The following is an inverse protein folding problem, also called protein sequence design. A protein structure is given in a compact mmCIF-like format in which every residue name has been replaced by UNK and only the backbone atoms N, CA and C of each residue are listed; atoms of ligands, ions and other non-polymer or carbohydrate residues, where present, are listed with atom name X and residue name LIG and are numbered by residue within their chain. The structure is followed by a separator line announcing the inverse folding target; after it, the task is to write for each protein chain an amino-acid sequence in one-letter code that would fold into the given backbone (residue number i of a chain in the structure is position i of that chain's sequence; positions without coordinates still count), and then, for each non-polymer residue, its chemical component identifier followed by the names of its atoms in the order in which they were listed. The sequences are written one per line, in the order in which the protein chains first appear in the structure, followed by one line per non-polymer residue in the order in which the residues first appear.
data_IF_585034399790
#
_entry.id   IF_585034399790
#
_cell.length_a   1.000
_cell.length_b   1.000
_cell.length_c   1.000
_cell.angle_alpha   90.00
_cell.angle_beta   90.00
_cell.angle_gamma   90.00
#
_symmetry.space_group_name_H-M   'P 1'
#
loop_
_entity.id
_entity.type
_entity.pdbx_description
1 polymer ?
#
# COMPACT_ATOMS: atom_id res chain seq x y z
N UNK A 1 -34.43 -15.89 -16.70
CA UNK A 1 -34.69 -16.90 -15.48
C UNK A 1 -35.94 -16.13 -14.32
N UNK A 2 -36.47 -16.45 -13.92
CA UNK A 2 -37.55 -15.46 -13.13
C UNK A 2 -36.64 -15.51 -11.32
N UNK A 3 -36.05 -16.43 -11.55
CA UNK A 3 -34.85 -15.98 -10.49
C UNK A 3 -34.94 -17.14 -8.90
N UNK A 4 -36.10 -17.61 -9.22
CA UNK A 4 -36.42 -18.51 -8.19
C UNK A 4 -35.78 -20.14 -7.84
N UNK A 5 -34.57 -20.51 -8.64
CA UNK A 5 -34.09 -21.07 -7.96
C UNK A 5 -32.58 -20.88 -8.45
N UNK A 6 -32.54 -19.79 -6.53
CA UNK A 6 -30.94 -19.96 -6.61
C UNK A 6 -30.17 -21.31 -6.09
N UNK A 7 -29.16 -21.36 -6.20
CA UNK A 7 -28.21 -22.56 -5.83
C UNK A 7 -26.67 -21.80 -5.26
N UNK A 8 -26.10 -22.22 -4.32
CA UNK A 8 -25.36 -22.26 -3.99
C UNK A 8 -24.05 -22.52 -4.95
N UNK A 9 -23.41 -22.10 -5.47
CA UNK A 9 -22.20 -23.10 -6.35
C UNK A 9 -20.38 -23.69 -5.77
N UNK A 10 -20.45 -22.63 -4.67
CA UNK A 10 -19.43 -22.89 -3.46
C UNK A 10 -19.18 -22.17 -2.40
N UNK A 11 -18.92 -22.40 -1.38
CA UNK A 11 -18.87 -21.87 -0.25
C UNK A 11 -17.39 -22.33 0.31
N UNK A 12 -16.48 -21.87 0.16
CA UNK A 12 -14.85 -22.02 0.49
C UNK A 12 -14.36 -20.75 1.86
N UNK A 13 -15.53 -19.98 2.49
CA UNK A 13 -15.30 -18.83 2.98
C UNK A 13 -14.55 -17.80 2.43
N UNK A 14 -14.21 -17.71 1.18
CA UNK A 14 -13.16 -16.68 0.74
C UNK A 14 -14.36 -15.21 0.38
N UNK A 15 -13.72 -14.24 0.46
CA UNK A 15 -14.56 -12.96 -0.62
C UNK A 15 -14.21 -13.42 -1.57
N UNK A 16 -15.62 -13.33 -2.60
CA UNK A 16 -15.67 -14.09 -4.25
C UNK A 16 -16.96 -12.48 -5.15
N UNK A 17 -16.10 -12.15 -5.77
CA UNK A 17 -16.53 -10.78 -6.81
C UNK A 17 -16.10 -11.54 -8.13
N UNK A 18 -16.84 -10.23 -8.63
CA UNK A 18 -16.78 -10.22 -10.04
C UNK A 18 -17.02 -11.47 -10.51
N UNK A 19 -18.24 -12.03 -10.69
CA UNK A 19 -18.39 -13.38 -11.59
C UNK A 19 -19.19 -12.85 -13.04
N UNK A 20 -18.18 -13.83 -14.16
CA UNK A 20 -18.48 -13.88 -15.67
C UNK A 20 -18.74 -15.04 -16.28
N UNK A 21 -19.99 -15.20 -16.99
CA UNK A 21 -20.17 -16.62 -17.72
C UNK A 21 -19.44 -16.50 -18.92
N UNK A 22 -18.82 -17.58 -19.44
CA UNK A 22 -18.52 -17.84 -20.46
C UNK A 22 -19.51 -18.00 -21.56
N UNK A 23 -19.45 -17.20 -22.46
CA UNK A 23 -20.49 -17.14 -23.77
C UNK A 23 -21.23 -18.57 -24.03
N UNK A 24 -21.13 -19.75 -23.91
CA UNK A 24 -21.22 -21.16 -24.06
C UNK A 24 -21.83 -21.47 -23.04
N UNK A 25 -22.30 -20.37 -21.71
CA UNK A 25 -22.74 -20.90 -20.41
C UNK A 25 -22.20 -21.89 -19.57
N UNK A 26 -21.33 -22.38 -19.87
CA UNK A 26 -20.90 -24.08 -19.10
C UNK A 26 -19.73 -23.32 -18.04
N UNK A 27 -19.48 -22.18 -17.72
CA UNK A 27 -18.54 -22.16 -16.93
C UNK A 27 -18.24 -20.34 -16.82
N UNK A 28 -18.32 -20.47 -14.92
CA UNK A 28 -18.26 -19.08 -14.58
C UNK A 28 -16.59 -18.69 -14.40
N UNK A 29 -16.19 -17.62 -14.56
CA UNK A 29 -15.01 -16.70 -14.04
C UNK A 29 -15.22 -15.99 -12.95
N UNK A 30 -14.49 -15.95 -12.27
CA UNK A 30 -14.52 -14.99 -10.84
C UNK A 30 -13.59 -14.83 -9.62
N UNK A 31 -13.20 -13.35 -8.98
CA UNK A 31 -12.54 -13.24 -8.48
C UNK A 31 -12.55 -14.14 -6.94
N UNK A 32 -11.47 -14.66 -6.73
CA UNK A 32 -11.53 -14.98 -5.03
C UNK A 32 -10.69 -14.47 -4.23
N UNK A 33 -10.69 -13.64 -3.14
CA UNK A 33 -9.62 -13.07 -2.36
C UNK A 33 -9.68 -13.51 -1.07
N UNK A 34 -7.93 -13.54 -0.50
CA UNK A 34 -7.73 -13.96 0.88
C UNK A 34 -6.81 -13.17 1.39
N UNK A 35 -6.53 -13.11 2.62
CA UNK A 35 -5.77 -12.24 3.19
C UNK A 35 -4.54 -13.18 3.38
N UNK A 36 -3.46 -12.69 3.13
CA UNK A 36 -2.26 -14.05 3.27
C UNK A 36 -1.41 -13.06 4.68
N UNK A 37 -1.36 -13.92 6.01
CA UNK A 37 -0.89 -13.22 7.02
C UNK A 37 0.42 -12.87 6.80
N UNK A 38 1.43 -13.95 6.09
CA UNK A 38 2.67 -13.41 6.27
C UNK A 38 2.86 -12.52 5.61
N UNK A 39 2.16 -12.02 4.37
CA UNK A 39 2.84 -10.71 3.55
C UNK A 39 1.75 -9.98 3.90
N UNK A 40 1.09 -10.35 4.94
CA UNK A 40 -0.34 -8.93 5.32
C UNK A 40 -0.70 -7.91 4.48
N UNK A 41 -1.42 -8.85 2.83
CA UNK A 41 -1.64 -8.02 2.18
C UNK A 41 -2.66 -9.00 1.51
N UNK A 42 -3.53 -8.22 0.41
CA UNK A 42 -4.34 -9.28 -0.17
C UNK A 42 -4.18 -10.12 -1.39
N UNK A 43 -4.36 -11.52 -1.82
CA UNK A 43 -4.22 -12.53 -2.49
C UNK A 43 -5.74 -12.23 -3.27
N UNK A 44 -5.82 -11.98 -4.72
CA UNK A 44 -7.14 -11.78 -5.33
C UNK A 44 -6.24 -13.12 -6.64
N UNK A 45 -7.48 -14.12 -6.89
CA UNK A 45 -6.93 -15.12 -7.65
C UNK A 45 -8.71 -15.53 -8.47
N UNK A 46 -7.87 -15.54 -10.18
CA UNK A 46 -8.75 -15.45 -11.15
C UNK A 46 -9.49 -17.02 -11.22
N UNK A 47 -10.39 -17.49 -10.57
CA UNK A 47 -10.91 -18.75 -10.21
C UNK A 47 -12.08 -19.01 -11.27
N UNK A 48 -12.15 -20.29 -11.88
CA UNK A 48 -12.37 -21.17 -12.99
C UNK A 48 -13.55 -21.63 -12.19
N UNK A 49 -14.83 -22.25 -12.40
CA UNK A 49 -16.17 -23.46 -12.02
C UNK A 49 -16.95 -23.55 -13.04
N UNK A 50 -16.85 -24.73 -13.50
CA UNK A 50 -18.56 -25.22 -14.13
C UNK A 50 -19.72 -24.67 -13.38
N UNK A 51 -20.91 -24.58 -14.73
CA UNK A 51 -21.47 -24.32 -13.94
C UNK A 51 -22.44 -25.13 -13.18
N UNK A 52 -21.99 -26.18 -13.36
CA UNK A 52 -23.01 -27.01 -12.17
C UNK A 52 -22.04 -26.83 -10.35
N UNK A 53 -21.11 -25.86 -10.35
CA UNK A 53 -19.94 -25.96 -9.31
C UNK A 53 -18.68 -26.77 -8.74
N UNK A 54 -19.26 -27.62 -9.81
CA UNK A 54 -17.63 -28.67 -9.92
C UNK A 54 -16.57 -27.79 -10.70
N UNK A 55 -15.13 -28.68 -10.58
CA UNK A 55 -14.13 -28.32 -11.04
C UNK A 55 -13.77 -27.28 -10.96
N UNK A 56 -13.44 -26.26 -9.50
CA UNK A 56 -12.91 -25.27 -9.26
C UNK A 56 -11.52 -25.34 -9.46
N UNK A 57 -10.85 -24.75 -10.45
CA UNK A 57 -9.41 -24.39 -10.62
C UNK A 57 -9.24 -22.95 -10.55
N UNK A 58 -7.81 -22.80 -9.60
CA UNK A 58 -6.89 -21.49 -9.59
C UNK A 58 -6.67 -21.27 -10.66
N UNK A 59 -7.07 -20.57 -11.87
CA UNK A 59 -6.10 -20.80 -13.55
C UNK A 59 -5.44 -19.26 -13.31
N UNK A 60 -4.87 -18.68 -12.25
CA UNK A 60 -4.09 -18.25 -12.08
C UNK A 60 -3.05 -18.29 -11.43
N UNK A 61 -2.84 -19.29 -10.94
CA UNK A 61 -1.29 -20.10 -10.25
C UNK A 61 -0.69 -19.83 -9.36
N UNK A 62 -1.17 -19.56 -8.22
CA UNK A 62 -0.18 -19.83 -7.38
C UNK A 62 -0.25 -19.00 -5.78
N UNK A 63 -0.40 -18.85 -4.60
CA UNK A 63 -0.13 -18.74 -3.25
C UNK A 63 0.60 -17.56 -2.64
N UNK A 64 1.22 -16.46 -3.74
CA UNK A 64 1.88 -14.87 -2.98
C UNK A 64 0.51 -14.27 -3.13
N UNK A 65 0.83 -13.15 -2.39
CA UNK A 65 0.06 -11.93 -3.06
C UNK A 65 -0.10 -11.67 -4.15
N UNK A 66 -0.90 -11.35 -5.00
CA UNK A 66 -1.01 -11.43 -6.41
C UNK A 66 -2.32 -10.48 -6.84
N UNK A 67 -2.73 -9.15 -7.17
CA UNK A 67 -3.96 -8.73 -7.75
C UNK A 67 -4.14 -9.33 -9.29
N UNK A 68 -4.80 -9.97 -9.15
CA UNK A 68 -5.55 -10.50 -10.67
C UNK A 68 -7.22 -10.34 -10.10
N UNK A 69 -7.36 -9.41 -11.15
CA UNK A 69 -8.80 -9.20 -11.33
C UNK A 69 -9.47 -8.74 -12.79
N UNK A 70 -10.42 -8.32 -12.78
CA UNK A 70 -11.17 -8.06 -14.22
C UNK A 70 -11.20 -9.29 -15.36
N UNK A 71 -11.82 -10.55 -14.98
CA UNK A 71 -11.75 -11.65 -15.89
C UNK A 71 -12.89 -11.36 -16.85
N UNK A 72 -12.27 -11.56 -18.17
CA UNK A 72 -13.01 -11.71 -19.21
C UNK A 72 -12.89 -13.07 -20.43
N UNK A 73 -13.71 -13.43 -20.50
CA UNK A 73 -14.02 -14.91 -21.80
C UNK A 73 -13.70 -14.20 -23.26
N UNK A 74 -13.24 -15.31 -23.66
CA UNK A 74 -12.88 -14.72 -25.25
C UNK A 74 -14.25 -14.98 -25.66
N UNK A 75 -14.93 -14.92 -26.73
CA UNK A 75 -15.81 -15.00 -27.51
C UNK A 75 -16.04 -16.12 -27.70
N UNK A 76 -15.20 -16.96 -28.10
CA UNK A 76 -15.27 -18.44 -28.41
C UNK A 76 -15.39 -19.69 -26.63
N UNK A 77 -15.32 -19.15 -25.66
CA UNK A 77 -15.22 -19.26 -24.72
C UNK A 77 -14.13 -20.35 -24.24
N UNK A 78 -12.86 -20.47 -24.86
CA UNK A 78 -11.83 -21.17 -25.14
C UNK A 78 -10.57 -20.13 -24.19
N UNK A 79 -11.01 -18.85 -23.95
CA UNK A 79 -9.41 -18.59 -23.26
C UNK A 79 -10.04 -17.04 -22.10
N UNK A 80 -9.49 -16.83 -21.37
CA UNK A 80 -9.84 -15.72 -20.59
C UNK A 80 -8.30 -14.71 -20.68
N UNK A 81 -8.85 -13.61 -20.42
CA UNK A 81 -8.08 -12.65 -20.28
C UNK A 81 -8.01 -11.70 -18.79
N UNK A 82 -7.47 -11.55 -18.09
CA UNK A 82 -7.22 -11.17 -16.50
C UNK A 82 -6.55 -9.94 -16.39
N UNK A 83 -6.85 -8.81 -15.62
CA UNK A 83 -5.58 -7.90 -15.03
C UNK A 83 -4.64 -8.85 -13.90
N UNK A 84 -3.06 -8.59 -13.96
CA UNK A 84 -2.35 -9.46 -13.13
C UNK A 84 -1.20 -8.43 -13.13
N UNK A 85 -1.11 -8.39 -11.64
CA UNK A 85 0.10 -7.54 -10.93
C UNK A 85 1.19 -8.63 -10.58
N UNK A 86 1.43 -9.51 -11.74
CA UNK A 86 2.55 -10.46 -11.47
C UNK A 86 3.75 -9.92 -11.57
N UNK A 87 4.17 -9.07 -12.76
CA UNK A 87 5.21 -8.85 -13.16
C UNK A 87 5.49 -7.41 -12.92
N UNK A 88 6.88 -6.97 -13.12
CA UNK A 88 7.43 -5.85 -12.83
C UNK A 88 6.40 -4.71 -13.42
N UNK A 89 6.51 -3.25 -12.38
CA UNK A 89 5.63 -1.78 -12.43
C UNK A 89 6.36 -1.46 -12.02
N UNK A 90 6.03 -0.11 -11.99
CA UNK A 90 6.19 1.26 -10.87
C UNK A 90 5.50 1.43 -10.48
N UNK A 91 5.30 1.89 -9.34
CA UNK A 91 4.86 2.43 -8.37
C UNK A 91 4.59 3.58 -7.62
N UNK A 92 3.87 4.61 -7.34
CA UNK A 92 3.69 6.02 -6.87
C UNK A 92 2.65 5.50 -5.87
N UNK A 93 3.41 6.16 -4.70
CA UNK A 93 2.72 6.42 -3.19
C UNK A 93 2.55 7.84 -2.82
N UNK A 94 1.58 7.69 -2.33
CA UNK A 94 1.04 9.29 -1.85
C UNK A 94 0.34 9.37 -1.01
N UNK A 95 0.86 9.78 0.31
CA UNK A 95 0.20 10.85 1.32
C UNK A 95 -0.01 12.29 1.69
N UNK A 96 -1.38 13.14 1.27
CA UNK A 96 -1.61 14.07 0.93
C UNK A 96 -1.54 15.06 2.12
N UNK A 97 -1.44 14.52 3.47
CA UNK A 97 -1.42 15.47 4.62
C UNK A 97 -0.83 14.76 5.98
N UNK A 98 0.44 13.86 5.62
CA UNK A 98 0.98 13.00 6.26
C UNK A 98 0.50 12.99 7.35
N UNK A 99 -0.27 11.89 7.83
CA UNK A 99 -1.04 11.96 8.67
C UNK A 99 -0.58 10.05 8.64
N UNK A 100 -0.41 9.26 7.97
CA UNK A 100 0.31 7.90 7.72
C UNK A 100 -0.65 7.29 7.51
N UNK A 101 -2.19 7.73 7.00
CA UNK A 101 -3.37 7.23 6.77
C UNK A 101 -4.18 7.39 5.22
N UNK A 102 -4.85 7.43 4.98
CA UNK A 102 -5.74 7.80 3.77
C UNK A 102 -5.06 8.43 2.32
N UNK A 103 -4.53 7.07 2.45
CA UNK A 103 -3.02 7.36 0.99
C UNK A 103 -3.57 6.52 -0.14
N UNK A 104 -3.21 6.74 -1.18
CA UNK A 104 -2.80 6.08 -2.43
C UNK A 104 -1.78 5.33 -3.22
N UNK A 105 -2.15 4.20 -4.40
CA UNK A 105 -0.94 3.83 -4.90
C UNK A 105 -1.55 3.50 -6.19
N UNK A 106 -0.54 4.37 -7.25
CA UNK A 106 -0.35 4.28 -8.81
C UNK A 106 0.00 3.42 -9.24
N UNK A 107 -0.14 2.15 -9.99
CA UNK A 107 0.93 1.35 -10.37
C UNK A 107 0.78 1.29 -12.13
N UNK A 108 1.54 1.27 -13.10
CA UNK A 108 1.85 1.05 -14.07
C UNK A 108 2.80 0.30 -14.76
N UNK A 109 2.56 -0.57 -15.59
CA UNK A 109 3.60 -1.30 -16.01
C UNK A 109 3.68 -0.87 -17.73
N UNK A 110 5.02 -1.34 -18.43
CA UNK A 110 5.48 -1.41 -19.27
C UNK A 110 4.79 -0.84 -20.74
N UNK A 111 3.36 -1.35 -20.48
CA UNK A 111 1.98 -0.97 -21.61
C UNK A 111 1.60 0.30 -21.29
N UNK A 112 2.03 0.86 -20.22
CA UNK A 112 0.57 1.89 -19.88
C UNK A 112 -0.41 1.08 -19.52
N UNK A 113 -0.44 0.10 -18.73
CA UNK A 113 -1.64 -0.48 -17.90
C UNK A 113 -1.63 -0.03 -16.21
N UNK A 114 -2.57 0.67 -16.18
CA UNK A 114 -2.38 1.10 -14.89
C UNK A 114 -3.64 0.20 -13.75
N UNK A 115 -2.68 0.06 -12.59
CA UNK A 115 -3.90 -0.48 -11.56
C UNK A 115 -3.53 0.85 -10.33
N UNK A 116 -4.74 0.82 -9.41
CA UNK A 116 -4.95 2.36 -8.77
C UNK A 116 -5.42 1.76 -7.53
N UNK A 117 -4.95 2.24 -6.06
CA UNK A 117 -5.72 2.02 -4.85
C UNK A 117 -6.11 2.99 -4.39
N UNK A 118 -6.90 3.56 -3.12
CA UNK A 118 -7.20 4.04 -1.77
C UNK A 118 -6.79 3.27 -0.84
N UNK A 119 -5.99 3.52 0.11
CA UNK A 119 -5.81 3.05 1.63
C UNK A 119 -6.39 4.12 2.48
N UNK A 120 -7.77 3.80 3.23
CA UNK A 120 -7.81 4.54 4.58
C UNK A 120 -6.94 4.34 5.60
N UNK A 121 -6.53 3.37 5.83
CA UNK A 121 -5.55 2.82 6.73
C UNK A 121 -4.17 1.99 6.36
N UNK A 122 -2.97 1.68 6.73
CA UNK A 122 -1.86 0.66 6.65
C UNK A 122 -2.95 -0.97 6.56
N UNK A 123 -2.18 -1.91 5.43
CA UNK A 123 -2.69 -3.21 6.18
C UNK A 123 -2.16 -3.79 7.00
N UNK A 124 -1.20 -3.47 7.99
CA UNK A 124 -0.71 -3.64 9.33
C UNK A 124 -1.53 -3.23 10.59
N UNK A 125 -2.14 -2.45 9.97
CA UNK A 125 -3.32 -2.00 10.71
C UNK A 125 -4.95 -2.67 10.22
N UNK A 126 -4.73 -3.63 9.65
CA UNK A 126 -6.12 -4.45 9.25
C UNK A 126 -6.89 -3.33 8.03
N UNK A 127 -6.10 -2.75 7.43
CA UNK A 127 -6.58 -1.79 5.65
C UNK A 127 -7.06 -2.36 5.10
N UNK A 128 -8.04 -2.33 4.49
CA UNK A 128 -8.65 -2.60 3.31
C UNK A 128 -8.30 -1.30 1.95
N UNK A 129 -7.85 -1.93 0.57
CA UNK A 129 -7.82 -1.21 -0.54
C UNK A 129 -9.37 -1.24 -0.97
N UNK A 130 -9.11 0.10 -1.30
CA UNK A 130 -10.12 0.58 -1.90
C UNK A 130 -10.19 0.42 -3.25
N UNK A 131 -9.87 -0.75 -4.35
CA UNK A 131 -9.78 -0.55 -5.34
C UNK A 131 -10.25 -0.19 -6.57
N UNK A 132 -11.44 0.17 -6.11
CA UNK A 132 -12.78 0.70 -7.28
C UNK A 132 -12.15 2.06 -6.91
N UNK A 133 -11.48 2.76 -6.71
CA UNK A 133 -10.64 4.17 -6.84
C UNK A 133 -10.40 4.07 -8.08
N UNK A 134 -10.79 4.91 -9.43
CA UNK A 134 -9.84 5.30 -10.66
C UNK A 134 -9.64 6.12 -10.84
N UNK A 135 -8.25 7.12 -10.44
CA UNK A 135 -7.43 8.01 -9.86
C UNK A 135 -8.60 9.60 -11.49
N UNK A 136 -9.19 10.09 -10.38
CA UNK A 136 -10.32 10.91 -12.16
C UNK A 136 -10.01 12.14 -12.31
N UNK A 137 -9.34 11.51 -13.70
CA UNK A 137 -8.76 12.82 -14.51
C UNK A 137 -7.39 12.24 -15.04
N UNK A 138 -6.60 11.74 -13.87
CA UNK A 138 -5.26 11.04 -14.08
C UNK A 138 -4.67 10.59 -15.49
N UNK A 139 -3.47 11.13 -16.10
CA UNK A 139 -3.39 11.12 -18.11
C UNK A 139 -2.32 10.18 -16.92
N UNK A 140 -1.04 9.12 -18.41
CA UNK A 140 -0.22 8.39 -18.45
C UNK A 140 0.79 8.52 -19.60
N UNK A 141 1.47 8.11 -19.48
CA UNK A 141 2.26 7.89 -20.60
C UNK A 141 3.48 6.80 -20.64
N UNK A 142 3.86 5.73 -21.34
CA UNK A 142 4.99 4.96 -21.42
C UNK A 142 5.47 5.00 -22.77
N UNK A 143 6.91 5.39 -22.77
CA UNK A 143 7.71 5.26 -23.80
C UNK A 143 9.25 4.03 -23.66
N UNK A 144 8.84 3.14 -24.69
CA UNK A 144 9.36 1.86 -24.68
C UNK A 144 10.82 2.53 -25.59
N UNK A 145 11.89 2.11 -25.24
CA UNK A 145 13.60 2.55 -25.29
C UNK A 145 14.13 0.84 -25.57
N UNK A 146 12.93 0.14 -26.45
CA UNK A 146 13.47 -1.33 -26.61
C UNK A 146 12.53 -2.30 -27.25
N UNK A 147 12.54 -3.49 -27.32
CA UNK A 147 11.75 -4.59 -27.88
C UNK A 147 10.98 -5.60 -26.51
N UNK A 148 9.60 -4.96 -25.91
CA UNK A 148 8.88 -5.66 -24.72
C UNK A 148 8.93 -7.44 -25.23
N UNK A 149 9.16 -7.76 -24.12
CA UNK A 149 9.29 -9.19 -23.67
C UNK A 149 9.82 -10.21 -24.90
N UNK A 150 11.16 -9.64 -25.62
CA UNK A 150 12.00 -10.35 -26.29
C UNK A 150 13.30 -10.60 -25.58
N UNK A 151 13.47 -11.93 -25.49
CA UNK A 151 15.33 -12.46 -24.88
C UNK A 151 16.35 -12.35 -25.82
N UNK A 152 15.70 -11.93 -27.33
CA UNK A 152 17.00 -12.00 -27.73
C UNK A 152 17.85 -10.50 -27.66
N UNK A 153 17.36 -9.33 -27.60
CA UNK A 153 18.10 -8.39 -27.29
C UNK A 153 18.22 -7.96 -25.85
N UNK A 154 18.48 -6.63 -25.60
CA UNK A 154 18.55 -5.45 -24.54
C UNK A 154 17.96 -4.59 -24.39
N UNK A 155 17.13 -4.57 -23.58
CA UNK A 155 16.57 -3.26 -24.07
C UNK A 155 17.24 -2.07 -22.96
N UNK A 156 17.38 -0.65 -23.57
CA UNK A 156 17.82 0.46 -23.22
C UNK A 156 16.97 1.09 -21.37
N UNK A 157 15.70 0.81 -21.94
CA UNK A 157 15.16 1.03 -20.89
C UNK A 157 13.43 1.21 -20.81
N UNK A 158 12.56 1.91 -20.71
CA UNK A 158 11.01 2.57 -20.45
C UNK A 158 11.03 4.08 -19.85
N UNK A 159 10.73 5.09 -19.88
CA UNK A 159 10.03 5.66 -19.69
C UNK A 159 8.71 6.20 -19.34
N UNK A 160 8.01 6.46 -17.99
CA UNK A 160 6.73 6.74 -17.41
C UNK A 160 6.23 8.48 -17.57
N UNK A 161 5.51 8.90 -18.16
CA UNK A 161 5.17 10.11 -17.39
C UNK A 161 3.68 9.79 -16.65
N UNK A 162 3.22 10.67 -15.92
CA UNK A 162 2.25 10.76 -14.91
C UNK A 162 2.16 12.71 -15.13
N UNK A 163 0.53 12.72 -15.12
CA UNK A 163 -0.15 14.24 -14.79
C UNK A 163 -1.68 13.32 -13.88
N UNK A 164 -0.99 13.93 -12.80
CA UNK A 164 -2.10 13.55 -11.48
C UNK A 164 -2.55 15.11 -11.19
N UNK A 165 -3.99 15.39 -11.32
CA UNK A 165 -4.62 16.45 -10.48
C UNK A 165 -4.44 16.35 -9.08
N UNK A 166 -4.58 17.57 -8.81
CA UNK A 166 -4.87 17.62 -7.20
C UNK A 166 -6.11 17.00 -6.77
N UNK A 167 -6.74 17.22 -7.27
CA UNK A 167 -8.27 17.21 -7.06
C UNK A 167 -8.69 15.48 -7.29
N UNK A 168 -7.68 14.79 -7.65
CA UNK A 168 -7.52 13.03 -7.85
C UNK A 168 -7.17 12.69 -6.31
N UNK A 169 -5.95 13.09 -5.89
CA UNK A 169 -5.68 12.62 -4.19
C UNK A 169 -6.41 13.26 -3.68
N UNK A 170 -7.41 13.05 -3.25
CA UNK A 170 -8.27 13.47 -2.17
C UNK A 170 -10.04 12.01 -2.22
N UNK A 171 -10.11 11.93 -1.09
CA UNK A 171 -11.81 10.82 -0.56
C UNK A 171 -12.35 11.88 0.46
N UNK A 172 -12.86 13.24 0.60
CA UNK A 172 -12.99 14.17 1.97
C UNK A 172 -12.35 14.83 2.58
N UNK A 173 -11.22 14.35 2.59
CA UNK A 173 -9.46 15.47 2.96
C UNK A 173 -9.16 15.53 1.94
N UNK A 174 -8.16 16.56 2.29
CA UNK A 174 -6.96 17.02 1.47
C UNK A 174 -7.53 18.17 0.08
N UNK A 175 -7.98 19.25 0.78
CA UNK A 175 -8.81 20.08 -0.57
C UNK A 175 -8.24 20.93 -1.27
N UNK A 176 -8.63 20.60 -2.42
CA UNK A 176 -7.59 21.78 -2.98
C UNK A 176 -6.38 21.43 -3.52
N UNK A 177 -5.91 22.55 -4.12
CA UNK A 177 -4.53 22.74 -4.75
C UNK A 177 -3.64 22.52 -3.54
N UNK A 178 -2.27 22.41 -3.34
CA UNK A 178 -1.32 22.12 -2.00
C UNK A 178 -0.90 23.37 -1.82
N UNK A 179 -0.67 24.55 -0.67
CA UNK A 179 -0.41 25.33 -0.58
C UNK A 179 1.17 25.65 -0.58
N UNK A 180 1.72 26.64 -0.89
CA UNK A 180 2.69 27.42 -0.62
C UNK A 180 3.66 26.37 0.87
N UNK A 181 4.68 25.55 0.57
CA UNK A 181 5.45 24.95 1.49
C UNK A 181 4.37 23.52 2.19
N UNK A 182 3.29 23.67 1.95
CA UNK A 182 2.29 22.29 2.02
C UNK A 182 3.51 21.29 1.84
N UNK A 183 3.33 20.05 3.04
CA UNK A 183 4.09 18.95 2.90
C UNK A 183 3.39 17.57 2.70
N UNK A 184 3.49 16.68 1.42
CA UNK A 184 3.14 15.50 1.03
C UNK A 184 3.61 14.52 1.87
N UNK A 185 3.87 13.04 1.87
CA UNK A 185 4.54 11.91 1.98
C UNK A 185 4.77 11.39 0.64
N UNK A 186 5.42 11.21 -0.45
CA UNK A 186 5.47 10.26 -1.47
C UNK A 186 6.93 8.97 -1.35
N UNK A 187 6.33 8.28 -1.56
CA UNK A 187 7.23 7.45 -2.45
C UNK A 187 7.04 6.77 -3.90
N UNK A 188 8.52 6.51 -4.40
CA UNK A 188 8.48 5.14 -5.70
C UNK A 188 8.92 4.18 -5.25
N UNK A 189 8.56 3.32 -6.22
CA UNK A 189 8.73 1.77 -6.32
C UNK A 189 8.53 1.17 -7.45
N UNK A 190 9.47 0.17 -7.97
CA UNK A 190 9.92 -0.39 -9.01
C UNK A 190 9.77 -1.94 -8.78
N UNK A 191 8.78 -2.60 -9.11
CA UNK A 191 9.12 -3.97 -8.85
C UNK A 191 9.93 -4.91 -9.49
N UNK A 192 10.59 -5.68 -9.45
CA UNK A 192 11.79 -6.56 -10.17
C UNK A 192 11.72 -7.69 -10.09
N UNK A 193 11.80 -8.55 -11.30
CA UNK A 193 11.89 -10.14 -10.59
C UNK A 193 13.33 -10.30 -11.32
N UNK A 194 14.46 -11.05 -10.51
CA UNK A 194 15.45 -11.77 -11.43
C UNK A 194 15.23 -12.88 -12.14
N UNK A 195 15.21 -13.25 -13.30
CA UNK A 195 15.05 -13.73 -14.60
C UNK A 195 16.14 -14.37 -14.98
N UNK A 196 15.89 -15.35 -15.83
CA UNK A 196 16.82 -16.03 -17.42
C UNK A 196 16.07 -16.23 -18.48
N UNK A 197 16.93 -16.32 -19.55
CA UNK A 197 16.06 -17.02 -20.50
C UNK A 197 16.65 -18.29 -20.68
N UNK A 198 15.24 -19.26 -20.77
CA UNK A 198 14.95 -20.30 -21.40
C UNK A 198 13.97 -20.63 -21.99
N UNK A 199 14.69 -21.66 -23.37
CA UNK A 199 13.85 -21.97 -24.88
C UNK A 199 13.37 -20.57 -25.36
N UNK A 200 13.89 -19.23 -25.34
CA UNK A 200 13.22 -18.18 -25.74
C UNK A 200 12.41 -17.43 -25.51
N UNK A 201 12.47 -17.69 -23.45
CA UNK A 201 11.39 -16.73 -23.11
C UNK A 201 11.78 -16.92 -21.45
N UNK A 202 11.76 -15.55 -20.90
CA UNK A 202 12.25 -15.25 -19.80
C UNK A 202 11.65 -16.03 -18.64
N UNK A 203 12.14 -16.29 -17.57
CA UNK A 203 11.46 -17.37 -16.15
C UNK A 203 12.18 -16.51 -15.25
N UNK A 204 11.43 -16.71 -14.22
CA UNK A 204 11.74 -15.88 -13.07
C UNK A 204 12.84 -17.04 -12.17
N UNK A 205 14.07 -16.29 -11.82
CA UNK A 205 14.72 -17.64 -10.92
C UNK A 205 14.01 -18.73 -10.14
N UNK A 206 14.77 -19.58 -9.67
CA UNK A 206 14.43 -20.30 -8.33
C UNK A 206 15.24 -20.62 -7.50
N UNK A 207 14.98 -20.77 -6.36
CA UNK A 207 15.91 -21.66 -4.81
C UNK A 207 16.27 -23.19 -5.55
N UNK A 208 17.27 -23.61 -4.99
CA UNK A 208 17.32 -24.92 -4.93
C UNK A 208 16.50 -25.73 -4.96
N UNK A 209 15.25 -25.45 -4.17
CA UNK A 209 13.87 -25.98 -4.17
C UNK A 209 12.91 -26.07 -4.89
N UNK A 210 13.53 -25.35 -6.01
CA UNK A 210 12.65 -24.79 -7.22
C UNK A 210 11.12 -23.62 -7.09
N UNK A 211 11.28 -23.27 -5.79
CA UNK A 211 10.63 -22.22 -4.96
C UNK A 211 11.04 -20.57 -6.00
N UNK A 212 10.49 -19.69 -6.60
CA UNK A 212 10.94 -18.62 -7.41
C UNK A 212 11.28 -17.40 -6.35
N UNK A 213 12.49 -17.04 -6.30
CA UNK A 213 13.04 -16.07 -5.54
C UNK A 213 12.23 -15.32 -5.84
N UNK A 214 12.29 -14.26 -4.32
CA UNK A 214 11.29 -12.91 -4.37
C UNK A 214 11.83 -12.05 -5.38
N UNK A 215 11.04 -11.24 -5.40
CA UNK A 215 10.94 -9.57 -6.40
C UNK A 215 11.98 -9.20 -5.26
N UNK A 216 12.11 -7.65 -5.79
CA UNK A 216 13.16 -6.65 -5.42
C UNK A 216 12.40 -5.63 -5.66
N UNK A 217 12.28 -4.18 -4.74
CA UNK A 217 12.16 -3.25 -4.62
C UNK A 217 13.00 -2.29 -4.72
N UNK A 218 13.43 -1.58 -6.11
CA UNK A 218 13.38 -0.28 -6.09
C UNK A 218 12.96 1.05 -5.66
N UNK A 219 13.65 1.62 -4.44
CA UNK A 219 12.66 2.67 -4.21
C UNK A 219 13.86 3.91 -3.95
N UNK A 220 12.71 4.98 -4.13
CA UNK A 220 13.58 6.11 -4.30
C UNK A 220 13.83 6.97 -2.54
N UNK A 221 12.64 6.75 -1.49
CA UNK A 221 13.03 7.12 -0.34
C UNK A 221 13.04 5.51 0.58
N UNK A 222 14.19 5.28 1.17
CA UNK A 222 14.40 3.83 1.97
C UNK A 222 13.66 4.16 3.20
N UNK A 223 12.30 3.24 3.22
CA UNK A 223 11.96 3.09 4.51
C UNK A 223 12.33 2.24 5.58
N UNK A 224 13.46 2.21 5.30
CA UNK A 224 14.58 0.70 5.83
C UNK A 224 13.28 -0.73 6.03
N UNK A 225 12.57 -1.22 6.04
CA UNK A 225 11.26 -2.31 5.80
C UNK A 225 10.83 -2.94 4.42
N UNK A 226 10.71 -4.06 4.61
CA UNK A 226 10.20 -4.70 3.32
C UNK A 226 8.56 -4.39 2.93
N UNK A 227 8.42 -3.52 2.95
CA UNK A 227 6.76 -2.66 3.17
C UNK A 227 6.87 -1.57 2.51
N UNK A 228 6.09 -1.43 1.37
CA UNK A 228 5.92 -0.31 0.76
C UNK A 228 4.68 0.73 1.46
N UNK A 229 3.78 0.01 2.46
CA UNK A 229 2.29 0.33 3.05
C UNK A 229 2.96 0.89 4.86
N UNK A 230 3.55 2.04 4.24
CA UNK A 230 4.28 2.79 5.60
C UNK A 230 4.57 4.09 5.52
N UNK A 231 3.28 4.61 5.07
CA UNK A 231 3.60 6.54 4.73
C UNK A 231 4.19 7.05 5.49
N UNK A 232 4.42 6.93 6.61
CA UNK A 232 5.12 7.35 7.83
C UNK A 232 6.98 7.34 7.34
N UNK A 233 7.11 6.38 6.52
CA UNK A 233 8.61 6.16 6.47
C UNK A 233 9.22 6.69 4.99
N UNK A 234 7.87 7.45 4.38
CA UNK A 234 8.13 7.86 3.10
C UNK A 234 8.98 9.09 2.95
N UNK A 235 9.27 9.43 1.53
CA UNK A 235 9.84 10.71 1.39
C UNK A 235 9.29 12.01 1.79
N UNK A 236 9.85 13.08 2.14
CA UNK A 236 8.49 14.37 1.93
C UNK A 236 8.74 14.89 0.75
N UNK A 237 7.27 15.57 0.42
CA UNK A 237 7.48 16.34 -0.61
C UNK A 237 6.74 17.77 -0.64
N UNK A 238 7.74 19.01 -0.78
CA UNK A 238 7.47 20.15 -0.37
C UNK A 238 7.34 21.21 -1.45
N UNK A 239 5.81 21.50 -1.44
CA UNK A 239 5.61 21.90 -2.63
C UNK A 239 5.88 23.86 -2.65
N UNK A 240 5.82 23.91 -3.91
CA UNK A 240 6.78 25.82 -3.79
C UNK A 240 5.91 26.63 -5.37
N UNK A 241 5.47 27.30 -5.44
CA UNK A 241 5.15 28.04 -6.59
C UNK A 241 5.94 29.23 -6.90
N UNK A 242 7.66 29.10 -6.63
CA UNK A 242 8.88 30.03 -6.78
C UNK A 242 9.03 28.77 -8.16
N UNK A 243 9.15 29.50 -9.22
CA UNK A 243 9.72 28.95 -10.26
C UNK A 243 11.30 28.86 -10.61
N UNK A 244 12.48 28.14 -10.51
CA UNK A 244 13.70 28.03 -10.62
C UNK A 244 14.54 28.58 -10.02
N UNK A 245 15.84 28.32 -9.67
CA UNK A 245 16.56 28.63 -9.02
C UNK A 245 17.09 29.01 -7.41
N UNK A 246 16.33 28.99 -6.68
CA UNK A 246 16.33 28.58 -5.36
C UNK A 246 15.06 27.80 -4.70
N UNK A 247 15.88 27.00 -3.99
CA UNK A 247 14.41 26.23 -3.60
C UNK A 247 14.77 26.50 -1.87
N UNK A 248 13.51 26.42 -1.29
CA UNK A 248 13.43 26.97 0.12
C UNK A 248 14.34 25.75 0.91
N UNK A 249 15.52 25.46 1.66
CA UNK A 249 16.21 24.99 2.16
C UNK A 249 14.89 24.14 3.03
N UNK A 250 14.89 22.56 3.37
CA UNK A 250 14.06 21.91 3.32
C UNK A 250 13.95 21.92 5.05
N UNK A 251 13.40 21.98 6.00
CA UNK A 251 13.38 21.51 7.35
C UNK A 251 12.10 21.00 7.75
N UNK A 252 12.29 19.34 8.29
CA UNK A 252 11.45 18.59 8.58
C UNK A 252 10.55 19.03 10.35
N UNK A 253 9.58 19.36 9.97
CA UNK A 253 8.28 20.04 10.73
C UNK A 253 9.04 19.74 12.18
N UNK A 254 8.35 20.74 13.01
CA UNK A 254 9.04 20.52 14.68
C UNK A 254 7.90 18.94 14.83
N UNK A 255 7.00 19.37 14.84
CA UNK A 255 5.65 18.01 14.51
C UNK A 255 5.99 17.01 14.49
N UNK A 256 7.18 16.56 13.22
CA UNK A 256 7.09 15.67 12.73
C UNK A 256 8.40 15.22 13.55
N UNK A 257 9.31 16.02 13.88
CA UNK A 257 10.17 15.26 14.90
C UNK A 257 9.62 14.77 16.15
N UNK A 258 8.52 15.40 16.53
CA UNK A 258 7.65 15.13 17.78
C UNK A 258 7.18 13.66 17.30
N UNK A 259 6.58 13.49 16.10
CA UNK A 259 5.87 12.40 15.66
C UNK A 259 6.90 11.00 15.44
N UNK A 260 8.33 10.90 15.63
CA UNK A 260 8.71 9.89 15.18
C UNK A 260 8.97 9.49 16.48
N UNK A 261 8.83 9.90 17.77
CA UNK A 261 9.11 9.23 18.96
C UNK A 261 7.91 8.62 19.11
N UNK A 262 6.40 9.29 18.42
CA UNK A 262 5.00 8.14 18.48
C UNK A 262 5.12 7.20 17.48
N UNK A 263 5.73 6.69 16.75
CA UNK A 263 6.10 6.05 15.88
C UNK A 263 7.11 4.80 16.27
N UNK A 264 8.17 4.96 17.12
CA UNK A 264 8.98 4.67 17.82
C UNK A 264 8.35 3.35 18.97
N UNK A 265 7.24 4.25 19.63
CA UNK A 265 6.58 4.03 20.53
C UNK A 265 5.79 2.84 20.03
N UNK A 266 5.15 3.65 19.25
CA UNK A 266 3.92 1.99 18.02
C UNK A 266 4.78 0.98 17.90
N UNK A 267 6.09 1.23 17.08
CA UNK A 267 6.69 -0.51 17.02
C UNK A 267 7.17 -0.98 17.70
N UNK A 268 7.64 -0.62 18.64
CA UNK A 268 7.86 -1.19 20.26
C UNK A 268 6.46 -1.66 21.08
N UNK A 269 5.35 -1.25 20.82
CA UNK A 269 4.19 -1.72 21.47
C UNK A 269 3.97 -3.01 20.39
N UNK A 270 4.07 -2.86 19.02
CA UNK A 270 3.17 -4.02 18.75
C UNK A 270 3.94 -5.12 18.52
N UNK A 271 5.44 -4.88 18.61
CA UNK A 271 6.81 -5.98 18.94
C UNK A 271 6.37 -6.63 20.26
N UNK A 272 6.14 -5.97 21.78
CA UNK A 272 5.81 -6.49 22.32
C UNK A 272 4.66 -7.33 23.05
N UNK A 273 3.38 -6.48 22.34
CA UNK A 273 2.20 -7.19 22.23
C UNK A 273 2.42 -9.10 20.89
N UNK A 274 3.34 -8.73 20.35
CA UNK A 274 3.23 -9.93 19.85
C UNK A 274 4.24 -11.18 20.33
N UNK A 275 4.71 -10.53 21.55
CA UNK A 275 5.41 -11.30 22.47
C UNK A 275 5.09 -11.89 24.11
N UNK A 276 3.69 -11.12 24.20
CA UNK A 276 3.71 -11.10 25.24
C UNK A 276 2.23 -11.32 25.57
N UNK A 277 1.35 -11.15 24.45
CA UNK A 277 -0.04 -10.42 24.07
C UNK A 277 -0.98 -9.57 24.83
N UNK A 278 -0.12 -8.66 25.58
CA UNK A 278 -0.68 -7.15 26.27
C UNK A 278 -0.18 -6.36 25.91
N UNK A 279 -0.40 -5.27 25.91
CA UNK A 279 0.12 -3.70 25.73
C UNK A 279 1.03 -3.28 27.14
N UNK A 280 2.35 -2.58 27.15
CA UNK A 280 2.92 -2.24 27.96
C UNK A 280 2.57 -0.11 28.49
N UNK A 281 2.43 -0.31 29.64
CA UNK A 281 2.78 1.35 29.94
C UNK A 281 4.41 1.46 30.22
N UNK A 282 4.70 0.46 30.28
CA UNK A 282 6.33 1.09 30.78
C UNK A 282 7.18 1.46 29.76
N UNK A 283 8.24 2.77 29.76
CA UNK A 283 8.94 3.00 29.04
C UNK A 283 9.79 2.24 28.36
N UNK A 284 10.41 1.87 29.97
CA UNK A 284 11.82 0.52 30.15
C UNK A 284 11.43 -0.72 28.84
N UNK A 285 9.79 -1.06 29.02
CA UNK A 285 9.29 -2.14 28.53
C UNK A 285 9.85 -1.97 27.08
N UNK A 286 9.58 -0.84 26.95
CA UNK A 286 9.63 -0.42 25.05
C UNK A 286 11.32 -0.01 24.80
N UNK A 287 12.20 -0.40 25.88
CA UNK A 287 13.51 0.28 25.58
C UNK A 287 13.79 1.64 25.05
N UNK A 288 12.66 2.44 25.93
CA UNK A 288 13.05 4.09 26.22
C UNK A 288 13.46 4.35 27.71
N UNK A 289 14.43 4.96 27.83
CA UNK A 289 15.20 5.03 29.02
C UNK A 289 14.43 5.96 30.45
N UNK A 290 14.06 7.27 29.54
CA UNK A 290 13.66 8.41 30.16
C UNK A 290 12.40 8.74 29.45
N UNK A 291 11.16 9.51 30.15
CA UNK A 291 10.34 10.28 29.47
C UNK A 291 10.64 11.48 29.17
N UNK A 292 11.94 12.19 29.58
CA UNK A 292 11.83 13.47 29.25
C UNK A 292 13.03 12.99 27.61
N UNK A 293 12.47 14.20 26.81
CA UNK A 293 13.67 13.86 25.30
C UNK A 293 13.74 15.18 24.79
N UNK A 294 14.86 15.10 24.51
CA UNK A 294 15.19 17.11 23.56
C UNK A 294 15.17 16.44 22.21
N UNK A 295 13.96 17.47 21.57
CA UNK A 295 13.43 17.63 20.30
C UNK A 295 14.26 18.77 19.73
N UNK A 296 15.42 18.97 19.26
CA UNK A 296 15.70 19.95 18.19
C UNK A 296 16.17 21.42 19.23
N UNK A 297 16.62 21.11 20.45
CA UNK A 297 16.82 21.87 21.60
C UNK A 297 15.39 22.03 22.87
N UNK A 298 14.12 21.62 22.84
CA UNK A 298 13.66 21.69 23.24
C UNK A 298 13.36 20.76 24.05
N UNK A 299 12.70 20.86 25.21
CA UNK A 299 12.37 19.46 26.02
C UNK A 299 11.09 19.08 25.89
N UNK A 300 11.21 18.24 25.88
CA UNK A 300 9.67 17.08 25.23
C UNK A 300 9.39 16.06 26.77
N UNK A 301 7.90 15.34 26.74
CA UNK A 301 7.73 14.43 27.61
C UNK A 301 6.80 13.68 27.15
N UNK A 302 7.57 12.42 26.95
CA UNK A 302 6.57 11.35 26.30
C UNK A 302 5.61 10.49 27.69
N UNK A 303 4.68 10.36 27.95
CA UNK A 303 3.69 9.25 28.48
C UNK A 303 3.38 8.38 27.64
N UNK A 304 2.72 7.04 28.32
CA UNK A 304 2.10 6.25 28.04
C UNK A 304 1.07 5.82 29.02
N UNK A 305 -0.48 5.05 28.32
CA UNK A 305 -1.28 4.45 29.25
C UNK A 305 -1.72 3.65 28.16
N UNK A 306 -2.13 2.02 28.79
CA UNK A 306 -2.69 0.86 28.14
C UNK A 306 -2.93 0.04 29.29
N UNK A 307 -3.63 -1.25 28.35
CA UNK A 307 -4.94 -1.88 28.67
C UNK A 307 -4.39 -2.90 28.06
N UNK A 308 -4.70 -3.86 28.31
CA UNK A 308 -4.86 -5.61 27.89
C UNK A 308 -4.79 -5.10 26.37
N UNK A 309 -5.93 -4.48 25.58
CA UNK A 309 -6.14 -4.32 24.28
C UNK A 309 -6.40 -2.49 23.48
N UNK A 310 -5.77 -1.66 24.00
CA UNK A 310 -5.59 -0.29 23.97
C UNK A 310 -3.98 0.11 24.35
N UNK A 311 -3.78 0.86 24.03
CA UNK A 311 -2.70 2.28 24.29
C UNK A 311 -2.66 2.90 23.80
N UNK A 312 -2.52 4.20 24.19
CA UNK A 312 -2.43 5.85 23.74
C UNK A 312 -0.98 6.15 23.98
N UNK A 313 -0.19 6.95 23.44
CA UNK A 313 0.73 7.44 23.76
C UNK A 313 0.79 8.78 23.72
N UNK A 314 2.05 9.44 24.16
CA UNK A 314 1.96 11.57 23.72
C UNK A 314 3.44 11.61 23.73
N UNK A 315 3.49 12.23 23.01
CA UNK A 315 4.16 13.51 23.14
C UNK A 315 4.20 15.12 23.16
N UNK A 316 5.07 16.17 24.02
CA UNK A 316 4.78 17.25 24.26
C UNK A 316 5.69 18.20 24.76
N UNK A 317 6.03 19.64 24.78
CA UNK A 317 7.15 20.21 25.41
C UNK A 317 6.23 21.81 25.95
N UNK A 318 5.27 20.71 26.77
CA UNK A 318 4.46 21.64 27.86
C UNK A 318 3.77 23.05 27.16
N UNK A 319 3.64 23.09 25.65
CA UNK A 319 2.70 24.34 24.88
C UNK A 319 1.85 23.65 25.02
N UNK A 320 1.00 24.67 23.78
CA UNK A 320 -0.32 24.57 23.53
C UNK A 320 -0.70 23.03 22.67
N UNK A 321 0.31 22.27 22.19
CA UNK A 321 -0.22 20.86 21.10
C UNK A 321 0.70 19.85 22.00
N UNK A 322 0.04 18.85 22.20
CA UNK A 322 0.61 17.36 22.65
C UNK A 322 0.04 16.13 21.58
N UNK A 323 0.80 15.51 20.64
CA UNK A 323 0.59 14.84 19.88
C UNK A 323 0.44 13.41 20.29
N UNK A 324 -0.99 12.56 20.18
CA UNK A 324 -1.05 11.47 20.64
C UNK A 324 -0.91 10.33 19.56
N UNK A 325 -0.48 8.82 19.70
CA UNK A 325 -1.08 7.71 18.83
C UNK A 325 -1.58 6.55 19.36
N UNK A 326 -2.20 6.37 18.68
CA UNK A 326 -3.01 4.80 19.39
C UNK A 326 -2.76 3.31 19.03
N UNK A 327 -2.83 2.25 19.32
CA UNK A 327 -2.76 1.41 18.91
C UNK A 327 -3.14 0.78 17.27
N UNK A 328 -3.69 1.75 16.58
CA UNK A 328 -3.89 1.47 14.98
C UNK A 328 -2.90 2.87 14.54
N UNK A 329 -2.05 3.00 15.12
CA UNK A 329 -0.87 4.01 14.23
C UNK A 329 -2.07 5.65 14.32
N UNK A 330 -2.78 5.54 14.35
CA UNK A 330 -3.35 7.10 14.14
C UNK A 330 -2.80 8.18 15.10
N UNK A 331 -2.32 9.13 14.35
CA UNK A 331 -1.73 10.31 15.19
C UNK A 331 -2.95 11.40 15.53
N UNK A 332 -2.95 12.12 16.14
CA UNK A 332 -4.25 12.95 16.36
C UNK A 332 -3.23 14.36 17.39
N UNK A 333 -3.52 15.61 16.79
CA UNK A 333 -3.07 16.97 17.59
C UNK A 333 -4.15 16.67 18.31
N UNK A 334 -3.74 17.14 20.15
CA UNK A 334 -4.60 17.60 21.19
C UNK A 334 -4.17 18.91 21.55
N UNK A 335 -4.91 19.94 21.73
CA UNK A 335 -4.58 20.69 22.43
C UNK A 335 -4.76 20.98 23.74
N UNK A 336 -3.81 21.45 24.27
CA UNK A 336 -4.32 21.89 26.23
C UNK A 336 -5.00 22.41 25.96
N UNK A 337 -6.04 22.29 26.56
CA UNK A 337 -6.99 23.25 27.08
C UNK A 337 -6.26 24.39 28.43
N UNK A 338 -6.32 25.46 27.72
CA UNK A 338 -5.66 26.92 28.63
C UNK A 338 -7.18 26.41 29.89
N UNK A 339 -6.30 26.17 30.88
CA UNK A 339 -6.72 26.16 31.82
C UNK A 339 -7.99 27.72 32.23
N UNK A 340 -9.07 27.55 32.66
CA UNK A 340 -9.92 28.41 33.34
C UNK A 340 -9.15 29.29 34.23
N UNK A 341 -8.46 30.57 33.70
CA UNK A 341 -8.05 31.42 34.89
C UNK A 341 -9.17 31.65 36.53
#
# INVERSE_FOLDING_TARGET
SNGTNLRLLNDNNTHQTDPRWSPDSQKIAFITSVILPEYNAENRQVVIVDKDGKNLIDFSGGIKPTLNDSPQWSPDSRKITFTSARDGDFEIFIDPDNDARDYFEIEVNQRNKIFDLFLPQPYRDKGDALISWDAPGMQSAVQLQGTLNNPTDIDKGWTVEFKIPFNTIKMGFANGTPAEGALWRINFSRVEWDTRVKNGKYIKLTNAKGKKLPERNWVWSAPGIISMHAPERWGYLQFTKKEHETFPVFKVPYADLQKQYLWLIYYNQQQYYRQHGVYTSSLNDLGISSPGIDIAGTPNVISISSSMYHYSASVGDGKAMVWTISNEGLIRPNQLSAKPK
#
